data_IF_663887410754
#
_entry.id   IF_663887410754
#
_cell.length_a   1.000
_cell.length_b   1.000
_cell.length_c   1.000
_cell.angle_alpha   90.00
_cell.angle_beta   90.00
_cell.angle_gamma   90.00
#
_symmetry.space_group_name_H-M   'P 1'
#
loop_
_entity.id
_entity.type
_entity.pdbx_description
1 polymer ?
#
# COMPACT_ATOMS: atom_id res chain seq x y z
N UNK A 1 -8.71 41.96 5.60
CA UNK A 1 -8.12 41.04 4.61
C UNK A 1 -7.72 40.37 6.23
N UNK A 2 -7.84 40.30 8.28
CA UNK A 2 -6.98 39.36 8.51
C UNK A 2 -8.47 38.44 8.83
N UNK A 3 -10.06 39.43 8.86
CA UNK A 3 -10.95 38.41 9.26
C UNK A 3 -11.28 37.58 8.02
N UNK A 4 -10.95 37.73 6.96
CA UNK A 4 -11.60 36.79 6.04
C UNK A 4 -10.24 35.69 5.62
N UNK A 5 -8.87 36.00 6.00
CA UNK A 5 -8.12 34.82 6.52
C UNK A 5 -8.39 34.04 7.63
N UNK A 6 -8.88 34.76 8.65
CA UNK A 6 -9.19 33.42 9.71
C UNK A 6 -10.71 32.44 9.25
N UNK A 7 -11.34 33.02 8.71
CA UNK A 7 -12.97 32.63 7.98
C UNK A 7 -12.56 31.46 7.44
N UNK A 8 -11.22 31.65 6.18
CA UNK A 8 -11.02 31.10 5.26
C UNK A 8 -9.91 29.69 6.03
N UNK A 9 -9.39 29.89 7.28
CA UNK A 9 -8.35 28.63 7.97
C UNK A 9 -9.42 28.39 8.54
N UNK A 10 -10.33 28.76 9.16
CA UNK A 10 -11.88 27.87 9.61
C UNK A 10 -12.27 26.67 8.94
N UNK A 11 -12.74 27.56 7.86
CA UNK A 11 -13.13 26.63 6.81
C UNK A 11 -12.33 25.96 6.10
N UNK A 12 -11.30 25.95 6.27
CA UNK A 12 -10.06 24.66 5.82
C UNK A 12 -10.21 23.81 6.42
N UNK A 13 -9.92 23.84 8.13
CA UNK A 13 -10.05 23.02 9.17
C UNK A 13 -11.19 22.38 9.93
N UNK A 14 -12.34 22.79 8.96
CA UNK A 14 -13.85 21.87 8.95
C UNK A 14 -13.59 21.46 8.21
N UNK A 15 -13.25 21.37 6.88
CA UNK A 15 -12.90 20.34 5.45
C UNK A 15 -11.91 19.25 5.55
N UNK A 16 -10.94 19.56 6.55
CA UNK A 16 -9.81 18.87 6.14
C UNK A 16 -9.79 17.88 7.55
N UNK A 17 -9.05 16.55 7.37
CA UNK A 17 -9.46 15.48 8.90
C UNK A 17 -8.27 15.71 9.30
N UNK A 18 -8.05 16.04 10.66
CA UNK A 18 -6.82 15.80 11.04
C UNK A 18 -6.59 14.81 11.76
N UNK A 19 -4.98 14.64 12.19
CA UNK A 19 -5.02 13.11 12.54
C UNK A 19 -5.77 12.52 14.18
N UNK A 20 -5.97 13.66 15.10
CA UNK A 20 -6.67 13.42 16.25
C UNK A 20 -8.29 12.98 15.93
N UNK A 21 -8.52 14.08 14.98
CA UNK A 21 -10.06 13.89 14.58
C UNK A 21 -10.06 12.38 13.84
N UNK A 22 -9.44 12.04 13.15
CA UNK A 22 -9.58 10.75 12.32
C UNK A 22 -9.60 9.33 13.60
N UNK A 23 -8.45 9.84 14.54
CA UNK A 23 -8.27 8.65 15.72
C UNK A 23 -9.29 8.79 16.44
N UNK A 24 -10.31 9.80 17.20
CA UNK A 24 -11.19 9.71 17.61
C UNK A 24 -12.61 9.57 17.20
N UNK A 25 -13.31 10.51 16.09
CA UNK A 25 -13.85 10.20 15.60
C UNK A 25 -14.16 9.43 14.15
N UNK A 26 -12.85 8.72 13.92
CA UNK A 26 -13.46 7.52 12.77
C UNK A 26 -12.86 6.19 13.48
N UNK A 27 -11.28 6.15 13.79
CA UNK A 27 -10.51 5.16 14.42
C UNK A 27 -11.69 4.21 15.74
N UNK A 28 -11.36 4.69 16.51
CA UNK A 28 -12.35 4.29 17.66
C UNK A 28 -13.36 3.78 17.60
N UNK A 29 -14.37 4.53 17.02
CA UNK A 29 -15.87 4.18 17.42
C UNK A 29 -16.33 3.24 16.07
N UNK A 30 -14.89 2.94 15.30
CA UNK A 30 -15.10 2.39 14.26
C UNK A 30 -14.72 1.10 14.16
N UNK A 31 -13.45 1.10 14.88
CA UNK A 31 -12.48 -0.48 14.79
C UNK A 31 -12.33 -0.66 16.21
N UNK A 32 -13.14 -1.55 17.07
CA UNK A 32 -12.35 -2.06 18.05
C UNK A 32 -10.95 -2.76 18.16
N UNK A 33 -9.86 -2.32 18.80
CA UNK A 33 -8.54 -2.42 19.42
C UNK A 33 -8.24 -4.15 19.05
N UNK A 34 -8.81 -4.60 19.64
CA UNK A 34 -8.66 -6.82 19.54
C UNK A 34 -8.46 -6.56 17.92
N UNK A 35 -9.46 -5.68 17.02
CA UNK A 35 -9.03 -6.17 15.72
C UNK A 35 -8.40 -5.90 14.88
N UNK A 36 -7.32 -4.52 15.25
CA UNK A 36 -6.40 -4.37 14.35
C UNK A 36 -5.01 -4.77 14.28
N UNK A 37 -4.69 -6.29 15.31
CA UNK A 37 -4.23 -7.36 14.65
C UNK A 37 -4.29 -8.20 13.30
N UNK A 38 -5.51 -7.74 12.66
CA UNK A 38 -5.80 -8.90 11.42
C UNK A 38 -5.53 -7.77 10.25
N UNK A 39 -5.44 -6.61 10.37
CA UNK A 39 -4.54 -5.32 9.49
C UNK A 39 -2.80 -5.73 9.80
N UNK A 40 -2.62 -5.25 10.97
CA UNK A 40 -1.61 -4.69 11.15
C UNK A 40 -0.34 -6.05 11.57
N UNK A 41 -0.95 -7.42 11.37
CA UNK A 41 0.02 -8.64 10.79
C UNK A 41 -0.82 -9.36 9.33
N UNK A 42 0.61 -9.07 8.66
CA UNK A 42 -0.03 -9.33 6.82
C UNK A 42 -0.14 -10.98 6.58
N UNK A 43 -0.08 -11.61 7.81
CA UNK A 43 -0.12 -13.20 7.34
C UNK A 43 -1.48 -13.16 7.74
N UNK A 44 -1.94 -12.68 8.94
CA UNK A 44 -3.23 -13.15 9.34
C UNK A 44 -4.22 -12.16 8.62
N UNK A 45 -3.75 -10.95 7.81
CA UNK A 45 -4.48 -10.43 6.91
C UNK A 45 -4.67 -11.12 5.81
N UNK A 46 -3.56 -11.79 4.99
CA UNK A 46 -3.88 -13.00 4.19
C UNK A 46 -4.50 -13.96 4.39
N UNK A 47 -4.24 -14.99 5.71
CA UNK A 47 -5.37 -15.73 5.48
C UNK A 47 -6.65 -15.35 5.56
N UNK A 48 -6.84 -14.46 5.89
CA UNK A 48 -8.76 -13.68 5.81
C UNK A 48 -8.73 -13.61 4.36
N UNK A 49 -8.21 -12.60 3.45
CA UNK A 49 -8.52 -12.46 2.00
C UNK A 49 -8.51 -14.03 1.39
N UNK A 50 -7.57 -14.62 1.60
CA UNK A 50 -7.12 -16.22 0.72
C UNK A 50 -9.00 -16.96 0.93
N UNK A 51 -8.65 -17.20 2.48
CA UNK A 51 -10.41 -18.04 2.58
C UNK A 51 -11.76 -17.50 2.34
N UNK A 52 -11.23 -15.97 1.88
CA UNK A 52 -12.68 -15.35 1.64
C UNK A 52 -12.54 -15.10 0.17
N UNK A 53 -11.76 -15.69 -0.78
CA UNK A 53 -11.61 -15.64 -2.35
C UNK A 53 -11.45 -14.22 -2.52
N UNK A 54 -10.42 -13.08 -1.98
CA UNK A 54 -10.06 -12.10 -2.08
C UNK A 54 -8.89 -12.05 -3.37
N UNK A 55 -8.61 -11.75 -3.85
CA UNK A 55 -7.35 -11.41 -5.06
C UNK A 55 -6.42 -10.97 -4.37
N UNK A 56 -4.98 -11.85 -4.09
CA UNK A 56 -3.48 -11.10 -3.41
C UNK A 56 -2.59 -12.16 -3.94
N UNK A 57 -1.73 -11.59 -3.89
CA UNK A 57 -0.34 -12.27 -4.28
C UNK A 57 -0.23 -13.85 -3.29
N UNK A 58 0.22 -14.78 -3.78
CA UNK A 58 -0.02 -16.14 -3.16
C UNK A 58 1.18 -16.31 -2.66
N UNK A 59 0.90 -16.35 -1.32
CA UNK A 59 2.11 -16.87 -0.29
C UNK A 59 2.79 -18.46 -0.41
N UNK A 60 3.45 -18.16 -0.87
CA UNK A 60 4.33 -19.61 -1.38
C UNK A 60 5.37 -20.23 -0.01
N UNK A 61 5.72 -19.37 1.19
CA UNK A 61 6.02 -19.91 2.49
C UNK A 61 6.26 -18.75 3.48
N UNK A 62 5.65 -19.79 4.66
CA UNK A 62 5.88 -18.87 5.54
C UNK A 62 7.31 -19.85 7.08
N UNK A 63 8.31 -18.69 7.50
CA UNK A 63 9.25 -18.78 8.17
C UNK A 63 9.20 -18.03 9.60
N UNK A 64 8.37 -19.08 10.69
CA UNK A 64 8.43 -18.62 12.03
C UNK A 64 9.41 -18.85 12.88
N UNK A 65 10.53 -19.94 12.64
CA UNK A 65 11.65 -20.23 13.26
C UNK A 65 13.15 -20.86 12.25
N UNK A 66 13.97 -20.36 13.14
CA UNK A 66 14.97 -19.87 12.53
C UNK A 66 15.73 -21.68 12.15
N UNK A 67 15.20 -22.44 12.59
CA UNK A 67 15.22 -23.83 11.83
C UNK A 67 14.11 -24.22 11.13
N UNK A 68 13.37 -23.47 10.57
CA UNK A 68 13.04 -23.75 9.14
C UNK A 68 13.22 -23.35 8.12
N UNK A 69 14.54 -22.06 8.24
CA UNK A 69 14.80 -21.42 7.01
C UNK A 69 14.72 -22.04 5.96
N UNK A 70 15.70 -23.65 5.92
CA UNK A 70 16.64 -24.63 5.13
C UNK A 70 15.07 -25.21 4.48
N UNK A 71 14.02 -25.76 5.44
CA UNK A 71 13.28 -26.69 4.77
C UNK A 71 12.12 -25.61 4.05
N UNK A 72 11.61 -24.33 4.36
CA UNK A 72 10.94 -23.58 3.58
C UNK A 72 11.44 -22.97 2.74
N UNK A 73 12.96 -22.47 2.63
CA UNK A 73 13.70 -22.26 1.16
C UNK A 73 13.49 -23.10 0.65
N UNK A 74 13.95 -24.58 0.57
CA UNK A 74 13.89 -25.51 -0.77
C UNK A 74 12.43 -25.74 -0.98
N UNK A 75 11.70 -25.70 -0.58
CA UNK A 75 10.47 -25.34 -1.74
C UNK A 75 9.81 -24.53 -2.32
N UNK A 76 10.21 -23.61 -1.60
CA UNK A 76 9.94 -22.40 -2.35
C UNK A 76 11.17 -21.73 -3.50
N UNK A 77 11.99 -22.04 -3.36
CA UNK A 77 13.57 -21.76 -4.03
C UNK A 77 13.03 -22.62 -6.15
N UNK A 78 11.85 -23.14 -6.48
CA UNK A 78 11.76 -23.98 -7.67
C UNK A 78 11.42 -22.73 -8.38
N UNK A 79 10.60 -21.50 -7.67
CA UNK A 79 10.30 -19.84 -8.23
C UNK A 79 11.35 -19.00 -8.62
N UNK A 80 11.00 -18.56 -10.09
CA UNK A 80 12.17 -17.66 -10.37
C UNK A 80 12.21 -16.08 -9.96
N UNK A 81 11.15 -15.65 -9.20
CA UNK A 81 10.67 -14.64 -8.75
C UNK A 81 10.20 -14.41 -7.69
N UNK A 82 10.75 -14.19 -6.02
CA UNK A 82 10.15 -14.32 -5.23
C UNK A 82 10.10 -12.65 -3.90
N UNK A 83 9.31 -12.52 -3.22
CA UNK A 83 9.28 -11.57 -2.69
C UNK A 83 9.39 -12.19 -1.16
N UNK A 84 10.57 -11.37 -0.30
CA UNK A 84 10.54 -11.67 0.96
C UNK A 84 10.07 -10.86 1.90
N UNK A 85 9.69 -10.86 2.88
CA UNK A 85 8.74 -9.46 3.72
C UNK A 85 8.21 -10.25 5.04
N UNK A 86 9.06 -9.17 6.31
CA UNK A 86 8.20 -8.94 7.31
C UNK A 86 6.56 -9.46 7.30
N UNK A 87 6.28 -10.11 8.47
CA UNK A 87 4.58 -9.96 8.58
C UNK A 87 4.32 -8.47 9.34
N UNK A 88 5.01 -7.76 10.19
CA UNK A 88 4.82 -7.47 10.96
C UNK A 88 5.34 -5.87 10.22
N UNK A 89 6.27 -5.82 9.48
CA UNK A 89 7.33 -4.86 8.72
C UNK A 89 6.42 -3.48 8.61
N UNK A 90 6.59 -2.23 8.68
CA UNK A 90 6.03 -1.07 8.07
C UNK A 90 7.00 -0.50 7.39
N UNK A 91 6.61 0.33 6.33
CA UNK A 91 6.63 1.40 5.43
C UNK A 91 8.06 0.64 4.26
N UNK A 92 7.48 -0.88 3.89
CA UNK A 92 8.79 -1.46 3.21
C UNK A 92 10.22 -1.84 3.51
N UNK A 93 10.26 -1.31 4.75
CA UNK A 93 11.47 -1.92 5.45
C UNK A 93 11.14 -3.52 5.20
N UNK A 94 12.54 -4.25 5.25
CA UNK A 94 12.84 -5.86 4.99
C UNK A 94 11.98 -6.27 4.28
N UNK A 95 11.85 -5.81 2.74
CA UNK A 95 11.34 -6.44 1.94
C UNK A 95 12.57 -6.54 0.72
N UNK A 96 12.82 -7.92 0.79
CA UNK A 96 14.10 -8.33 -1.12
C UNK A 96 13.09 -9.02 -1.77
N UNK A 97 13.45 -8.19 -2.88
CA UNK A 97 13.10 -9.12 -4.10
C UNK A 97 13.87 -9.81 -4.70
N UNK A 98 13.82 -10.63 -4.84
CA UNK A 98 14.23 -11.64 -5.34
C UNK A 98 13.96 -12.45 -6.93
N UNK A 99 15.17 -12.72 -8.19
CA UNK A 99 14.98 -13.23 -9.43
C UNK A 99 16.00 -14.20 -9.14
N UNK A 100 15.68 -15.60 -10.13
CA UNK A 100 16.68 -16.26 -10.62
C UNK A 100 16.69 -15.70 -12.24
N UNK A 101 18.25 -15.76 -12.27
CA UNK A 101 19.08 -15.76 -13.46
C UNK A 101 19.95 -16.51 -13.44
N UNK A 102 19.97 -17.27 -14.46
CA UNK A 102 20.98 -18.46 -14.95
C UNK A 102 21.75 -19.36 -13.89
N UNK A 103 20.31 -19.57 -12.83
CA UNK A 103 20.85 -20.24 -11.48
C UNK A 103 21.26 -18.98 -10.59
N UNK A 104 21.03 -18.14 -10.41
CA UNK A 104 21.83 -16.94 -9.38
C UNK A 104 20.44 -16.11 -8.88
N UNK A 105 20.13 -16.21 -7.67
CA UNK A 105 19.66 -15.13 -7.31
C UNK A 105 20.09 -13.67 -7.22
N UNK A 106 19.49 -12.75 -7.25
CA UNK A 106 19.58 -11.26 -7.86
C UNK A 106 18.69 -10.75 -6.92
N UNK A 107 19.33 -9.84 -6.46
CA UNK A 107 17.96 -8.59 -5.50
C UNK A 107 18.30 -7.42 -5.87
N UNK A 108 17.85 -6.48 -6.28
CA UNK A 108 18.47 -5.02 -7.22
C UNK A 108 19.10 -5.23 -7.72
N UNK A 109 19.61 -6.04 -9.06
CA UNK A 109 20.05 -6.64 -9.70
C UNK A 109 21.53 -7.15 -9.67
N UNK A 110 22.26 -7.35 -8.19
CA UNK A 110 23.24 -7.54 -7.90
C UNK A 110 22.96 -9.25 -6.91
N UNK A 111 23.63 -10.14 -7.56
CA UNK A 111 24.06 -11.44 -7.00
C UNK A 111 24.10 -11.39 -5.48
N UNK A 112 23.17 -12.24 -5.29
CA UNK A 112 22.80 -12.79 -3.81
C UNK A 112 23.13 -13.97 -3.26
N UNK A 113 23.97 -14.40 -2.28
CA UNK A 113 23.97 -15.43 -1.86
C UNK A 113 22.81 -16.32 -0.84
N UNK A 114 22.82 -17.58 -1.40
CA UNK A 114 21.35 -17.89 -0.13
C UNK A 114 22.00 -17.75 1.14
N UNK A 115 23.28 -17.95 1.41
CA UNK A 115 23.86 -17.63 3.03
C UNK A 115 22.78 -15.87 3.45
N UNK A 116 22.96 -14.96 2.43
CA UNK A 116 22.88 -13.80 2.12
C UNK A 116 21.21 -13.76 2.64
N UNK A 117 20.59 -14.33 1.64
CA UNK A 117 19.05 -14.82 1.87
C UNK A 117 18.33 -15.16 3.49
N UNK A 118 19.11 -16.07 3.76
CA UNK A 118 18.75 -16.42 5.01
C UNK A 118 19.24 -15.81 6.57
N UNK A 119 20.29 -15.13 6.23
CA UNK A 119 20.23 -13.92 7.18
C UNK A 119 19.14 -12.80 6.86
N UNK A 120 19.05 -12.64 6.26
CA UNK A 120 17.90 -11.65 6.03
C UNK A 120 16.59 -12.32 6.07
N UNK A 121 16.17 -13.60 6.06
CA UNK A 121 14.61 -14.48 6.48
C UNK A 121 15.22 -14.39 8.60
N UNK A 122 16.57 -14.75 8.97
CA UNK A 122 16.87 -14.50 10.13
C UNK A 122 16.45 -12.82 11.00
N UNK A 123 17.16 -12.23 10.41
CA UNK A 123 16.84 -10.58 10.52
C UNK A 123 15.28 -10.53 10.81
N UNK A 124 14.47 -10.77 10.02
CA UNK A 124 13.22 -10.57 10.09
C UNK A 124 12.42 -11.23 11.26
N UNK A 125 12.27 -12.40 11.39
CA UNK A 125 12.50 -13.29 12.72
C UNK A 125 12.51 -12.83 13.99
N UNK A 126 13.89 -12.40 14.06
CA UNK A 126 14.38 -11.39 15.06
C UNK A 126 13.60 -10.14 15.64
N UNK A 127 12.57 -9.62 14.46
CA UNK A 127 11.78 -8.39 14.59
C UNK A 127 13.17 -7.18 14.30
N UNK A 128 14.30 -7.54 13.79
CA UNK A 128 14.96 -5.94 13.21
C UNK A 128 14.10 -5.60 11.84
N UNK A 129 13.45 -5.59 11.80
CA UNK A 129 12.38 -4.47 10.72
C UNK A 129 11.00 -4.57 11.68
N UNK A 130 10.85 -4.94 12.69
CA UNK A 130 9.64 -5.33 13.32
C UNK A 130 9.41 -4.32 15.03
N UNK A 131 10.48 -3.41 15.23
CA UNK A 131 10.66 -2.86 16.62
C UNK A 131 11.31 -3.42 17.51
N UNK A 132 11.86 -4.48 16.96
CA UNK A 132 12.26 -5.63 18.04
C UNK A 132 11.41 -6.93 18.96
N UNK A 133 9.97 -6.67 18.26
CA UNK A 133 9.12 -7.83 18.59
C UNK A 133 8.86 -8.89 17.59
N UNK A 134 9.31 -10.01 17.95
CA UNK A 134 9.24 -11.20 17.10
C UNK A 134 8.16 -11.39 16.07
N UNK A 135 9.10 -11.64 14.77
CA UNK A 135 8.42 -11.79 13.53
C UNK A 135 8.48 -12.95 12.90
N UNK A 136 7.58 -12.93 11.68
CA UNK A 136 7.56 -13.61 10.74
C UNK A 136 8.13 -13.77 9.28
N UNK A 137 8.56 -14.63 8.48
CA UNK A 137 8.87 -13.93 7.24
C UNK A 137 8.18 -14.63 6.17
N UNK A 138 7.62 -13.71 5.29
CA UNK A 138 6.88 -14.20 4.35
C UNK A 138 7.29 -14.28 3.15
N UNK A 139 7.12 -14.99 2.47
CA UNK A 139 7.64 -15.65 1.07
C UNK A 139 6.82 -15.69 0.31
N UNK A 140 6.61 -14.51 -0.65
CA UNK A 140 5.20 -14.28 -1.98
C UNK A 140 6.19 -14.19 -3.53
N UNK A 141 4.62 -14.30 -3.84
CA UNK A 141 4.36 -13.87 -5.36
C UNK A 141 5.28 -12.36 -5.51
N UNK A 142 5.95 -12.60 -6.30
CA UNK A 142 6.41 -11.41 -6.97
C UNK A 142 5.57 -10.89 -8.29
N UNK A 143 4.61 -9.72 -7.24
CA UNK A 143 3.74 -8.59 -8.58
C UNK A 143 4.62 -7.98 -9.66
N UNK A 144 4.70 -8.31 -10.72
CA UNK A 144 4.55 -7.37 -11.86
C UNK A 144 3.72 -6.38 -12.49
N UNK A 145 4.36 -5.03 -12.06
CA UNK A 145 3.22 -3.69 -12.37
C UNK A 145 2.85 -4.06 -13.97
N UNK A 146 1.83 -3.71 -14.17
CA UNK A 146 0.76 -3.62 -15.59
C UNK A 146 1.50 -2.37 -15.92
N UNK A 147 1.70 -2.61 -17.60
CA UNK A 147 2.34 -1.60 -18.52
C UNK A 147 2.02 -0.03 -17.94
N UNK A 148 0.42 0.41 -18.23
CA UNK A 148 0.11 1.54 -17.35
C UNK A 148 1.09 2.56 -16.70
N UNK A 149 1.87 1.84 -15.50
CA UNK A 149 2.69 2.22 -14.92
C UNK A 149 3.94 2.93 -15.25
N UNK A 150 4.30 1.61 -15.96
CA UNK A 150 5.81 2.15 -16.86
C UNK A 150 5.59 3.43 -17.86
N UNK A 151 4.32 3.71 -18.39
CA UNK A 151 4.35 4.26 -19.12
C UNK A 151 4.17 6.09 -18.50
N UNK A 152 4.07 6.27 -17.42
CA UNK A 152 4.42 6.92 -16.65
C UNK A 152 6.38 7.19 -15.65
N UNK A 153 6.12 6.19 -14.88
CA UNK A 153 7.72 6.09 -14.72
C UNK A 153 7.82 4.35 -14.35
N UNK A 154 9.06 3.59 -14.83
CA UNK A 154 9.32 2.34 -14.81
C UNK A 154 9.35 1.25 -13.50
N UNK A 155 9.84 2.57 -12.48
CA UNK A 155 11.24 1.96 -11.72
C UNK A 155 10.16 2.00 -10.63
N UNK A 156 10.15 0.49 -9.49
CA UNK A 156 9.70 0.10 -8.84
C UNK A 156 8.16 -0.40 -8.51
N UNK A 157 7.20 -0.42 -7.46
CA UNK A 157 5.71 -1.10 -7.89
C UNK A 157 4.63 -0.39 -7.00
N UNK A 158 4.62 0.67 -8.49
CA UNK A 158 3.11 1.73 -7.52
C UNK A 158 2.04 0.82 -7.18
N UNK A 159 1.01 1.35 -6.04
CA UNK A 159 0.41 0.72 -5.59
C UNK A 159 -0.98 2.23 -5.59
N UNK A 160 -2.32 1.66 -5.31
CA UNK A 160 -3.46 2.70 -5.04
C UNK A 160 -3.90 2.24 -3.53
N UNK A 161 -3.65 3.32 -2.82
CA UNK A 161 -4.77 3.31 -1.88
C UNK A 161 -6.35 3.84 -1.95
N UNK A 162 -7.07 2.95 -1.07
CA UNK A 162 -8.47 3.20 -0.99
C UNK A 162 -9.00 3.32 0.25
N UNK A 163 -9.33 4.55 0.92
CA UNK A 163 -9.64 4.60 2.17
C UNK A 163 -11.29 4.36 2.25
N UNK A 164 -11.84 3.40 2.78
CA UNK A 164 -13.05 2.96 3.14
C UNK A 164 -13.93 3.59 4.54
N UNK A 165 -15.39 3.82 4.82
CA UNK A 165 -15.58 3.80 5.57
C UNK A 165 -17.13 2.84 5.61
N UNK A 166 -16.82 1.79 6.79
CA UNK A 166 -18.19 1.20 6.57
C UNK A 166 -18.50 0.52 5.43
N UNK A 167 -17.52 -0.08 4.72
CA UNK A 167 -17.81 -0.15 3.16
C UNK A 167 -17.73 0.75 2.24
N UNK A 168 -18.18 1.76 2.16
CA UNK A 168 -18.06 3.51 1.58
C UNK A 168 -16.48 3.39 1.04
N UNK A 169 -16.45 3.36 -0.15
CA UNK A 169 -14.91 4.19 -0.78
C UNK A 169 -15.47 5.89 -0.28
N UNK A 170 -14.41 6.32 0.16
CA UNK A 170 -14.20 7.47 0.73
C UNK A 170 -13.80 8.28 -0.31
N UNK A 171 -12.12 8.07 -0.20
CA UNK A 171 -11.19 8.76 -1.24
C UNK A 171 -9.74 7.64 -1.73
N UNK A 172 -9.30 7.81 -2.92
CA UNK A 172 -8.79 7.30 -3.82
C UNK A 172 -7.67 7.86 -3.97
N UNK A 173 -5.80 7.51 -4.51
CA UNK A 173 -4.95 7.91 -4.15
C UNK A 173 -3.75 6.59 -5.17
N UNK A 174 -3.05 6.99 -6.18
CA UNK A 174 -2.37 6.38 -6.54
C UNK A 174 -1.03 6.64 -6.29
N UNK A 175 -0.31 5.81 -5.54
CA UNK A 175 1.47 5.98 -5.02
C UNK A 175 2.32 5.60 -5.65
N UNK A 176 3.15 6.75 -6.54
CA UNK A 176 3.74 6.18 -7.43
C UNK A 176 5.32 6.71 -6.77
N UNK A 177 6.31 5.56 -7.38
CA UNK A 177 7.90 5.78 -6.95
C UNK A 177 8.59 6.96 -7.55
N UNK A 178 9.69 7.58 -7.20
CA UNK A 178 10.61 8.48 -7.37
C UNK A 178 11.82 8.00 -7.86
N UNK A 179 12.68 8.79 -8.25
CA UNK A 179 14.12 8.39 -8.35
C UNK A 179 14.61 8.67 -6.80
N UNK A 180 14.36 9.55 -6.11
CA UNK A 180 14.44 10.49 -4.73
C UNK A 180 14.08 9.50 -3.78
N UNK A 181 12.56 8.03 -3.91
CA UNK A 181 11.85 7.20 -3.18
C UNK A 181 13.11 6.10 -3.11
N UNK A 182 14.45 6.03 -3.80
CA UNK A 182 14.41 4.34 -4.51
C UNK A 182 13.40 3.34 -4.62
N UNK A 183 13.00 3.82 -5.35
CA UNK A 183 11.78 2.82 -5.76
C UNK A 183 10.73 2.22 -5.14
N UNK A 184 10.62 3.12 -4.12
CA UNK A 184 9.33 2.83 -3.12
C UNK A 184 8.25 3.77 -3.06
N UNK A 185 7.01 3.31 -3.21
CA UNK A 185 5.74 4.28 -3.43
C UNK A 185 5.13 4.56 -2.33
N UNK A 186 6.32 5.25 -1.39
CA UNK A 186 5.81 5.92 -0.25
C UNK A 186 6.11 7.42 -0.05
N UNK A 187 4.66 7.89 -0.29
CA UNK A 187 4.93 9.94 0.10
C UNK A 187 6.17 10.37 1.06
N UNK A 188 6.03 9.96 2.51
CA UNK A 188 7.09 10.33 3.53
C UNK A 188 8.37 9.82 3.25
N UNK A 189 8.41 9.19 1.81
CA UNK A 189 9.96 8.49 1.92
C UNK A 189 10.60 9.13 0.14
N UNK A 190 9.59 10.22 -0.28
CA UNK A 190 9.96 10.91 -1.34
C UNK A 190 9.50 10.38 -3.01
N UNK A 191 8.11 9.19 -2.61
CA UNK A 191 7.17 8.90 -3.53
C UNK A 191 5.84 10.27 -3.55
N UNK A 192 5.14 9.92 -4.86
CA UNK A 192 4.41 10.67 -5.32
C UNK A 192 2.71 10.44 -4.82
N UNK A 193 2.39 11.01 -4.26
CA UNK A 193 0.77 10.95 -4.03
C UNK A 193 -0.15 11.47 -5.36
N UNK A 194 -0.65 10.52 -5.99
CA UNK A 194 -1.66 11.37 -7.00
C UNK A 194 -3.02 10.66 -6.69
N UNK A 195 -4.05 12.37 -6.54
CA UNK A 195 -5.42 12.02 -6.15
C UNK A 195 -5.96 11.31 -7.51
N UNK A 196 -6.93 10.96 -7.32
CA UNK A 196 -8.28 9.88 -8.39
C UNK A 196 -9.42 10.41 -7.84
N UNK A 197 -9.76 11.01 -8.69
CA UNK A 197 -11.33 11.01 -9.34
C UNK A 197 -11.81 9.66 -8.60
N UNK A 198 -12.73 10.03 -7.48
CA UNK A 198 -13.82 7.93 -7.99
C UNK A 198 -14.40 7.94 -8.38
N UNK A 199 -15.20 8.72 -9.32
CA UNK A 199 -16.47 9.02 -10.18
C UNK A 199 -16.02 8.13 -11.48
N UNK A 200 -14.85 8.75 -11.77
CA UNK A 200 -13.97 8.95 -13.59
C UNK A 200 -12.73 8.08 -13.55
N UNK A 201 -12.34 7.29 -12.32
CA UNK A 201 -11.21 7.16 -12.19
C UNK A 201 -10.26 7.42 -12.96
N UNK A 202 -9.77 9.06 -13.48
CA UNK A 202 -9.02 9.48 -13.88
C UNK A 202 -8.08 10.32 -12.48
N UNK A 203 -6.47 9.92 -13.02
CA UNK A 203 -5.69 10.68 -12.10
C UNK A 203 -5.53 12.41 -11.97
N UNK A 204 -5.47 12.63 -11.09
CA UNK A 204 -5.81 14.42 -10.54
C UNK A 204 -4.18 14.49 -10.53
N UNK A 205 -3.93 15.56 -10.07
CA UNK A 205 -2.47 15.79 -10.12
C UNK A 205 -1.60 15.26 -9.08
N UNK A 206 -0.33 15.34 -9.32
CA UNK A 206 0.65 14.88 -8.79
C UNK A 206 1.26 15.79 -7.65
N UNK A 207 1.37 14.57 -6.17
CA UNK A 207 1.69 15.73 -4.80
C UNK A 207 3.08 14.83 -4.34
N UNK A 208 3.89 15.92 -4.39
CA UNK A 208 5.54 15.25 -4.18
C UNK A 208 5.92 15.66 -2.95
N UNK A 209 4.64 16.29 -1.42
CA UNK A 209 4.76 16.59 -0.13
C UNK A 209 5.16 18.07 -0.11
N UNK A 210 5.36 18.52 -1.40
CA UNK A 210 5.28 20.22 -1.51
C UNK A 210 4.54 20.99 -2.09
N UNK A 211 4.33 20.17 -3.52
CA UNK A 211 3.67 21.08 -4.61
C UNK A 211 3.21 19.81 -5.45
N UNK A 212 2.20 20.44 -6.57
CA UNK A 212 1.71 19.63 -6.71
C UNK A 212 1.80 19.86 -8.91
N UNK A 213 2.03 18.88 -9.18
CA UNK A 213 2.31 18.90 -10.78
C UNK A 213 1.81 17.87 -11.71
N UNK A 214 2.03 18.05 -12.85
CA UNK A 214 1.13 17.45 -13.92
C UNK A 214 1.64 16.28 -14.50
N UNK A 215 2.79 16.14 -14.41
CA UNK A 215 3.85 15.20 -14.88
C UNK A 215 4.47 14.66 -14.00
N UNK A 216 5.32 13.29 -14.23
CA UNK A 216 6.22 12.46 -13.19
C UNK A 216 7.45 13.49 -13.45
N UNK A 217 8.13 13.52 -11.92
CA UNK A 217 9.48 14.64 -12.03
C UNK A 217 10.94 13.99 -12.62
N UNK A 218 10.63 12.74 -12.95
CA UNK A 218 12.03 12.09 -13.51
C UNK A 218 11.82 11.42 -15.05
N UNK A 219 10.64 10.70 -15.53
CA UNK A 219 10.32 10.93 -16.63
C UNK A 219 9.83 12.32 -17.75
N UNK A 220 9.17 12.93 -16.86
CA UNK A 220 8.33 14.17 -17.28
C UNK A 220 7.27 13.28 -18.20
N UNK A 221 6.71 12.65 -17.85
CA UNK A 221 5.57 11.97 -18.35
C UNK A 221 4.16 12.38 -18.11
N UNK A 222 3.12 12.57 -18.81
CA UNK A 222 1.90 13.35 -18.11
C UNK A 222 1.08 12.05 -16.84
N UNK A 223 0.65 12.58 -15.94
CA UNK A 223 -0.24 12.01 -15.12
C UNK A 223 -1.46 12.59 -14.84
N UNK A 224 -2.09 13.98 -14.91
CA UNK A 224 -3.21 14.41 -14.80
C UNK A 224 -4.30 13.75 -16.13
N UNK A 225 -5.01 13.60 -16.34
CA UNK A 225 -6.29 12.96 -16.25
C UNK A 225 -5.64 11.73 -17.11
N UNK A 226 -5.18 10.93 -17.03
CA UNK A 226 -4.75 9.65 -17.35
C UNK A 226 -5.86 8.43 -16.83
N UNK A 227 -6.94 7.83 -17.71
CA UNK A 227 -7.87 6.78 -17.16
C UNK A 227 -7.20 5.95 -16.17
N UNK A 228 -7.34 5.37 -14.96
CA UNK A 228 -6.45 3.99 -14.67
C UNK A 228 -7.39 3.22 -15.16
N UNK A 229 -6.47 1.63 -15.77
CA UNK A 229 -7.22 0.68 -15.73
C UNK A 229 -7.77 -0.32 -14.86
N UNK A 230 -8.79 -0.79 -14.87
CA UNK A 230 -9.41 -1.48 -13.82
C UNK A 230 -10.13 -0.88 -12.95
N UNK A 231 -10.07 0.30 -13.04
CA UNK A 231 -10.70 1.23 -12.03
C UNK A 231 -12.00 0.64 -11.32
N UNK A 232 -13.08 0.50 -12.08
CA UNK A 232 -14.18 -0.38 -11.52
C UNK A 232 -14.02 -1.40 -10.73
N UNK A 233 -12.94 -2.50 -11.00
CA UNK A 233 -12.52 -3.50 -10.45
C UNK A 233 -11.96 -3.83 -9.68
N UNK A 234 -10.98 -2.35 -9.16
CA UNK A 234 -10.17 -2.03 -7.90
C UNK A 234 -11.06 -1.51 -6.97
N UNK A 235 -12.01 -0.57 -6.86
CA UNK A 235 -13.09 0.08 -6.16
C UNK A 235 -13.86 -1.39 -5.65
N UNK A 236 -14.43 -1.89 -6.01
CA UNK A 236 -15.24 -3.52 -6.20
C UNK A 236 -14.32 -4.29 -5.09
N UNK A 237 -13.24 -4.50 -5.78
CA UNK A 237 -12.32 -5.08 -5.06
C UNK A 237 -11.90 -4.43 -3.10
N UNK A 238 -11.72 -3.50 -3.02
CA UNK A 238 -11.52 -2.82 -2.09
C UNK A 238 -12.57 -2.87 -1.18
N UNK A 239 -14.05 -2.74 -2.02
CA UNK A 239 -15.55 -2.83 -1.40
C UNK A 239 -15.37 -4.14 -0.62
N UNK A 240 -15.39 -5.54 -1.28
CA UNK A 240 -15.19 -6.65 -1.10
C UNK A 240 -13.88 -7.15 0.50
N UNK A 241 -13.13 -6.41 -0.14
CA UNK A 241 -11.63 -6.66 1.03
C UNK A 241 -12.52 -6.51 2.37
N UNK A 242 -12.67 -4.59 2.17
CA UNK A 242 -13.01 -4.18 3.68
C UNK A 242 -14.70 -5.09 4.69
N UNK A 243 -15.55 -5.29 3.35
CA UNK A 243 -16.23 -6.37 4.15
C UNK A 243 -15.86 -8.01 5.26
N UNK A 244 -14.48 -8.23 4.55
CA UNK A 244 -14.58 -9.49 5.17
C UNK A 244 -13.18 -8.88 6.60
N UNK A 245 -12.91 -7.62 6.62
CA UNK A 245 -12.55 -7.19 8.12
C UNK A 245 -13.39 -6.74 8.70
N UNK A 246 -12.81 -7.31 10.64
CA UNK A 246 -13.69 -6.80 11.49
C UNK A 246 -13.56 -5.32 11.56
N UNK A 247 -13.19 -3.98 10.63
CA UNK A 247 -13.06 -3.16 10.58
C UNK A 247 -13.74 -2.32 9.66
N UNK A 248 -14.60 -1.01 10.45
CA UNK A 248 -15.33 -0.24 9.53
C UNK A 248 -14.63 0.74 8.82
N UNK A 249 -13.70 1.12 9.45
CA UNK A 249 -12.53 2.28 9.01
C UNK A 249 -11.09 1.54 8.28
N UNK A 250 -10.76 1.82 7.27
CA UNK A 250 -9.19 0.96 6.96
C UNK A 250 -9.00 1.69 5.60
N UNK A 251 -7.80 1.31 5.05
CA UNK A 251 -7.56 1.78 4.30
C UNK A 251 -6.91 0.63 3.62
N UNK A 252 -7.25 -0.18 2.27
CA UNK A 252 -6.89 -1.38 1.20
C UNK A 252 -6.05 -0.59 0.10
N UNK A 253 -4.59 -1.17 0.43
CA UNK A 253 -3.76 -0.99 -0.70
C UNK A 253 -3.54 -2.21 -2.04
N UNK A 254 -3.97 -1.61 -3.27
CA UNK A 254 -4.00 -2.57 -4.34
C UNK A 254 -2.90 -2.01 -5.04
N UNK A 255 -2.74 -3.64 -5.93
CA UNK A 255 -1.91 -2.97 -7.20
C UNK A 255 -2.76 -3.75 -8.11
N UNK A 256 -1.72 -3.46 -9.32
CA UNK A 256 -2.27 -3.99 -11.02
C UNK A 256 -1.55 -4.54 -11.53
N UNK A 257 -1.22 -6.05 -11.58
CA UNK A 257 -0.23 -7.14 -12.10
C UNK A 257 -0.64 -7.13 -13.12
N UNK A 258 0.24 -7.11 -14.00
CA UNK A 258 0.32 -7.47 -15.80
C UNK A 258 -0.40 -8.53 -16.11
N UNK A 259 0.03 -9.53 -15.37
CA UNK A 259 -1.07 -10.87 -16.00
C UNK A 259 -2.41 -11.44 -15.16
N UNK A 260 -2.52 -10.77 -13.84
CA UNK A 260 -3.51 -11.37 -13.04
C UNK A 260 -4.91 -9.99 -12.54
N UNK A 261 -4.26 -8.95 -13.04
CA UNK A 261 -5.06 -7.70 -12.75
C UNK A 261 -5.44 -7.33 -11.57
N UNK A 262 -6.29 -6.47 -11.16
CA UNK A 262 -6.33 -5.77 -10.00
C UNK A 262 -6.09 -7.10 -8.39
N UNK A 263 -5.05 -6.71 -7.64
CA UNK A 263 -4.73 -7.17 -6.54
C UNK A 263 -4.66 -6.86 -5.17
N UNK A 264 -5.57 -7.19 -4.02
CA UNK A 264 -4.90 -6.55 -2.59
C UNK A 264 -3.61 -6.82 -1.99
N UNK A 265 -2.91 -5.73 -1.80
CA UNK A 265 -1.56 -6.00 -1.79
C UNK A 265 -1.00 -6.00 0.55
N UNK A 266 -1.98 -5.26 0.65
CA UNK A 266 -2.34 -4.68 2.55
C UNK A 266 -3.53 -4.02 2.80
N UNK A 267 -4.12 -4.50 4.06
CA UNK A 267 -5.26 -3.91 4.73
C UNK A 267 -4.00 -2.94 5.63
N UNK A 268 -4.68 -1.73 5.90
CA UNK A 268 -4.53 -0.34 6.83
C UNK A 268 -5.25 0.29 8.05
N UNK A 269 -4.73 -0.43 9.34
CA UNK A 269 -5.83 0.58 10.11
C UNK A 269 -5.75 1.86 10.38
N UNK A 270 -4.94 2.64 10.01
CA UNK A 270 -4.62 3.80 10.62
C UNK A 270 -4.35 4.43 9.26
N UNK A 271 -4.64 4.16 8.21
CA UNK A 271 -4.28 4.72 6.77
C UNK A 271 -3.83 6.27 6.48
N UNK A 272 -2.95 7.01 6.37
CA UNK A 272 -2.04 7.90 6.11
C UNK A 272 -2.98 8.74 5.94
N UNK A 273 -3.24 10.32 6.02
CA UNK A 273 -4.43 11.18 5.50
C UNK A 273 -3.46 12.49 4.19
N UNK A 274 -2.01 11.99 3.96
CA UNK A 274 -1.82 12.40 2.87
C UNK A 274 -2.38 12.39 1.86
N UNK A 275 -3.32 11.66 1.68
CA UNK A 275 -4.27 10.95 0.62
C UNK A 275 -5.28 12.42 0.39
N UNK A 276 -5.63 13.19 1.35
CA UNK A 276 -6.77 14.38 1.32
C UNK A 276 -5.07 15.76 0.33
N UNK A 277 -4.21 15.77 0.15
CA UNK A 277 -3.27 16.68 0.03
C UNK A 277 -3.00 16.13 -1.33
N UNK A 278 -2.88 14.81 -1.90
CA UNK A 278 -3.05 14.35 -3.33
C UNK A 278 -4.29 14.83 -3.65
N UNK A 279 -5.25 14.72 -3.17
CA UNK A 279 -6.73 14.78 -3.71
C UNK A 279 -7.28 16.59 -3.84
N UNK A 280 -6.30 17.41 -3.44
CA UNK A 280 -6.87 18.82 -2.46
C UNK A 280 -8.09 18.52 -2.33
N UNK A 281 -8.39 17.86 -1.54
CA UNK A 281 -9.91 17.83 -0.92
C UNK A 281 -9.97 16.94 0.00
N UNK A 282 -10.78 17.65 1.66
CA UNK A 282 -10.56 17.10 2.33
C UNK A 282 -11.82 16.23 3.05
N UNK A 283 -11.34 14.61 3.46
CA UNK A 283 -11.89 14.22 3.94
C UNK A 283 -13.24 13.99 4.50
N UNK A 284 -13.73 15.04 5.52
CA UNK A 284 -14.78 15.85 5.96
C UNK A 284 -15.53 16.28 4.88
N UNK A 285 -14.96 17.09 3.89
CA UNK A 285 -16.23 17.61 2.97
C UNK A 285 -16.55 15.99 1.96
N UNK A 286 -15.98 15.34 1.38
CA UNK A 286 -16.69 14.13 1.31
C UNK A 286 -17.17 13.10 2.21
N UNK A 287 -17.02 12.74 3.09
CA UNK A 287 -18.15 12.47 4.18
C UNK A 287 -19.42 13.49 4.39
N UNK A 288 -19.46 14.48 3.87
CA UNK A 288 -20.75 15.30 4.38
C UNK A 288 -21.54 15.10 2.45
N UNK A 289 -20.33 14.98 2.01
CA UNK A 289 -21.07 14.86 0.39
C UNK A 289 -21.70 13.40 -0.03
N UNK A 290 -20.91 12.52 0.80
CA UNK A 290 -21.74 11.06 0.84
C UNK A 290 -22.81 11.15 1.66
N UNK A 291 -23.24 12.15 2.82
CA UNK A 291 -24.21 11.48 4.04
C UNK A 291 -23.95 10.66 4.51
N UNK A 292 -22.50 11.01 5.03
CA UNK A 292 -22.13 9.66 5.75
C UNK A 292 -21.31 9.99 7.47
N UNK A 293 -21.87 10.14 8.29
CA UNK A 293 -21.48 10.69 9.83
C UNK A 293 -21.40 9.65 10.26
#
# INVERSE_FOLDING_TARGET
MLKQMIKNIKALNTRVLGMNERNIGLIYPNNKQVNYKYADDKYLAKSIMESNGVKCPKTYGVVEKIGEIEEVWHMVSEWNTLVVKPAKGAGGKGIMVLAKKEGQWLSGGKVVSQSKIFSHIANIIFGVFSFGDDDRALIEEYVRPHEFFGQIYEAGVPDFRIILLKGVPLMGMLRMPTAKSGGKANLHQGGLGIGIDMQTGKLKRAYDGRKHMDVHPDSGNAILGRPIPFWKELVALSIKTAKEFPLDYLGVDLVIDKAKGPMVMEVNVRPGLGIQLANQEGMNEVMSTLNIN
#
